data_IF_940435471216
#
_entry.id   IF_940435471216
#
_cell.length_a   1.000
_cell.length_b   1.000
_cell.length_c   1.000
_cell.angle_alpha   90.00
_cell.angle_beta   90.00
_cell.angle_gamma   90.00
#
_symmetry.space_group_name_H-M   'P 1'
#
loop_
_entity.id
_entity.type
_entity.pdbx_description
1 polymer ?
#
# COMPACT_ATOMS: atom_id res chain seq x y z
N UNK A 1 22.48 50.68 10.83
CA UNK A 1 21.24 50.36 11.12
C UNK A 1 21.13 49.15 9.85
N UNK A 2 21.59 49.59 8.67
CA UNK A 2 20.99 48.61 7.34
C UNK A 2 21.99 46.99 7.36
N UNK A 3 23.06 46.50 8.78
CA UNK A 3 23.28 45.39 8.75
C UNK A 3 22.56 44.17 9.44
N UNK A 4 22.10 45.24 10.59
CA UNK A 4 20.75 44.03 11.32
C UNK A 4 19.69 43.81 10.54
N UNK A 5 19.09 44.54 9.14
CA UNK A 5 18.08 44.06 8.62
C UNK A 5 18.52 42.85 7.99
N UNK A 6 19.77 42.95 6.89
CA UNK A 6 20.17 41.92 6.98
C UNK A 6 20.69 40.85 7.20
N UNK A 7 21.03 40.57 8.25
CA UNK A 7 21.54 39.40 9.68
C UNK A 7 20.12 38.75 9.81
N UNK A 8 19.01 39.12 9.86
CA UNK A 8 17.63 39.02 10.32
C UNK A 8 17.01 38.14 9.30
N UNK A 9 17.13 38.40 8.28
CA UNK A 9 16.64 37.95 6.97
C UNK A 9 17.45 36.87 6.52
N UNK A 10 18.56 37.22 6.63
CA UNK A 10 19.75 35.49 6.29
C UNK A 10 19.52 34.72 7.53
N UNK A 11 19.13 34.76 9.25
CA UNK A 11 18.67 33.69 9.66
C UNK A 11 17.09 33.25 9.60
N UNK A 12 16.47 33.78 9.36
CA UNK A 12 14.65 33.84 8.93
C UNK A 12 15.04 32.76 7.64
N UNK A 13 16.27 32.90 6.48
CA UNK A 13 16.08 32.11 5.46
C UNK A 13 16.59 30.53 5.77
N UNK A 14 17.78 30.76 6.70
CA UNK A 14 18.54 29.53 7.59
C UNK A 14 17.04 28.73 8.15
N UNK A 15 16.65 28.94 8.97
CA UNK A 15 15.49 28.51 9.66
C UNK A 15 14.07 27.83 8.81
N UNK A 16 14.09 28.40 7.78
CA UNK A 16 13.19 28.53 6.72
C UNK A 16 13.64 26.71 5.84
N UNK A 17 14.94 26.63 5.57
CA UNK A 17 15.36 25.80 4.95
C UNK A 17 15.41 24.26 6.02
N UNK A 18 15.89 24.81 7.30
CA UNK A 18 15.80 23.65 8.44
C UNK A 18 14.73 23.00 8.52
N UNK A 19 13.36 24.08 8.45
CA UNK A 19 11.96 23.51 8.90
C UNK A 19 11.78 22.53 7.44
N UNK A 20 12.26 22.85 6.17
CA UNK A 20 11.56 21.99 5.06
C UNK A 20 12.56 20.81 4.94
N UNK A 21 13.84 20.58 5.76
CA UNK A 21 14.15 19.64 5.48
C UNK A 21 14.14 18.77 6.63
N UNK A 22 13.36 19.25 7.65
CA UNK A 22 13.09 18.00 8.61
C UNK A 22 11.62 18.13 8.74
N UNK A 23 10.94 18.61 7.61
CA UNK A 23 9.48 18.33 7.29
C UNK A 23 9.83 16.94 6.38
N UNK A 24 10.91 17.51 5.49
CA UNK A 24 11.43 16.47 4.27
C UNK A 24 11.98 14.80 4.69
N UNK A 25 12.03 14.83 5.69
CA UNK A 25 12.88 13.83 6.77
C UNK A 25 11.59 13.01 7.14
N UNK A 26 10.68 14.06 7.55
CA UNK A 26 9.79 13.05 8.72
C UNK A 26 8.37 12.84 7.65
N UNK A 27 8.55 13.09 6.73
CA UNK A 27 7.25 12.60 5.62
C UNK A 27 7.76 11.35 4.92
N UNK A 28 9.04 10.83 4.97
CA UNK A 28 9.80 9.76 4.45
C UNK A 28 8.89 8.34 5.05
N UNK A 29 7.63 8.22 4.62
CA UNK A 29 7.11 6.96 5.05
C UNK A 29 8.11 5.69 5.57
N UNK A 30 8.20 5.33 6.50
CA UNK A 30 9.03 4.13 7.40
C UNK A 30 8.45 3.27 6.30
N UNK A 31 9.17 1.95 5.28
CA UNK A 31 8.73 0.89 4.73
C UNK A 31 9.00 -0.40 6.74
N UNK A 32 7.84 -0.92 6.27
CA UNK A 32 7.17 -1.76 7.62
C UNK A 32 7.37 -3.56 7.19
N UNK A 33 7.76 -4.58 7.50
CA UNK A 33 7.29 -5.74 7.68
C UNK A 33 6.02 -6.38 7.62
N UNK A 34 5.69 -7.34 6.79
CA UNK A 34 4.75 -8.24 6.55
C UNK A 34 4.70 -9.30 7.82
N UNK A 35 3.21 -9.78 8.22
CA UNK A 35 3.70 -10.95 9.42
C UNK A 35 4.60 -11.84 8.77
N UNK A 36 5.49 -12.37 9.90
CA UNK A 36 6.28 -13.33 9.31
C UNK A 36 5.99 -14.79 8.59
N UNK A 37 5.00 -15.08 8.77
CA UNK A 37 4.05 -16.13 8.06
C UNK A 37 3.56 -15.88 6.68
N UNK A 38 3.70 -15.10 6.03
CA UNK A 38 3.36 -14.28 5.01
C UNK A 38 4.83 -14.16 4.08
N UNK A 39 6.22 -14.41 4.66
CA UNK A 39 7.16 -14.32 3.69
C UNK A 39 7.16 -15.94 3.26
N UNK A 40 6.14 -16.19 2.83
CA UNK A 40 5.75 -17.50 1.99
C UNK A 40 5.13 -17.75 0.62
N UNK A 41 5.45 -17.82 -0.49
CA UNK A 41 4.18 -17.69 -1.84
C UNK A 41 3.13 -18.53 -0.81
N UNK A 42 2.02 -17.60 -1.24
CA UNK A 42 1.05 -17.93 -1.47
C UNK A 42 -0.45 -16.60 -1.79
N UNK A 43 -0.79 -17.34 -2.46
CA UNK A 43 -2.29 -16.46 -3.11
C UNK A 43 -3.85 -16.72 -2.30
N UNK A 44 -3.74 -16.21 -0.83
CA UNK A 44 -4.70 -16.95 -0.15
C UNK A 44 -5.59 -16.71 0.00
N UNK A 45 -6.94 -17.33 -0.48
CA UNK A 45 -8.68 -16.82 0.32
C UNK A 45 -8.58 -17.04 1.66
N UNK A 46 -9.28 -16.17 1.93
CA UNK A 46 -9.83 -15.70 3.18
C UNK A 46 -11.08 -15.24 3.35
N UNK A 47 -11.91 -15.40 4.59
CA UNK A 47 -12.94 -14.64 4.73
C UNK A 47 -12.82 -13.11 5.36
N UNK A 48 -14.22 -12.60 5.12
CA UNK A 48 -14.07 -10.92 6.24
C UNK A 48 -14.05 -11.19 7.36
N UNK A 49 -14.59 -12.56 7.75
CA UNK A 49 -14.66 -12.89 9.76
C UNK A 49 -12.75 -13.25 9.73
N UNK A 50 -11.79 -13.41 8.87
CA UNK A 50 -10.52 -13.53 8.83
C UNK A 50 -9.88 -11.98 8.67
N UNK A 51 -10.41 -11.54 8.25
CA UNK A 51 -9.83 -10.11 8.02
C UNK A 51 -9.90 -9.00 9.29
N UNK A 52 -11.33 -8.93 9.60
CA UNK A 52 -11.53 -8.35 10.66
C UNK A 52 -11.16 -8.76 11.80
N UNK A 53 -10.48 -10.39 11.90
CA UNK A 53 -9.75 -11.02 13.12
C UNK A 53 -8.56 -10.25 13.07
N UNK A 54 -7.57 -10.42 12.11
CA UNK A 54 -6.46 -9.81 11.51
C UNK A 54 -6.36 -8.21 11.78
N UNK A 55 -7.33 -7.18 11.51
CA UNK A 55 -7.73 -5.87 12.02
C UNK A 55 -7.38 -5.83 13.37
N UNK A 56 -8.33 -6.41 13.95
CA UNK A 56 -8.17 -6.23 15.41
C UNK A 56 -7.14 -7.11 16.54
N UNK A 57 -6.10 -7.83 15.49
CA UNK A 57 -4.83 -8.41 15.78
C UNK A 57 -3.99 -7.07 15.69
N UNK A 58 -4.53 -6.37 14.79
CA UNK A 58 -3.59 -5.18 14.44
C UNK A 58 -1.76 -5.86 13.36
N UNK A 59 -2.71 -6.55 12.37
CA UNK A 59 -1.58 -7.39 11.71
C UNK A 59 -1.26 -6.58 10.57
N UNK A 60 -0.28 -7.08 10.09
CA UNK A 60 0.29 -6.24 8.88
C UNK A 60 0.41 -7.37 7.97
N UNK A 61 -0.33 -7.00 6.59
CA UNK A 61 -0.58 -7.80 5.31
C UNK A 61 -0.76 -6.85 3.97
N UNK A 62 -0.96 -8.05 2.93
CA UNK A 62 -1.55 -7.36 1.59
C UNK A 62 -2.75 -7.77 1.37
N UNK A 63 -3.80 -7.27 0.92
CA UNK A 63 -4.73 -7.72 0.31
C UNK A 63 -5.52 -7.83 -0.72
N UNK A 64 -5.65 -8.15 -1.66
CA UNK A 64 -6.73 -8.25 -3.18
C UNK A 64 -7.65 -8.41 -2.73
N UNK A 65 -8.62 -7.46 -3.54
CA UNK A 65 -10.22 -7.79 -3.76
C UNK A 65 -10.27 -7.71 -5.00
N UNK A 66 -11.19 -8.87 -5.38
CA UNK A 66 -11.55 -9.29 -6.60
C UNK A 66 -13.16 -9.82 -6.88
N UNK A 67 -13.53 -9.46 -8.23
CA UNK A 67 -14.95 -9.69 -8.51
C UNK A 67 -14.25 -10.67 -9.66
N UNK A 68 -15.48 -12.12 -8.88
CA UNK A 68 -15.64 -13.53 -9.60
C UNK A 68 -16.32 -13.57 -10.52
N UNK A 69 -16.94 -12.42 -10.81
CA UNK A 69 -17.60 -12.65 -12.39
C UNK A 69 -16.91 -11.41 -13.51
N UNK A 70 -15.83 -11.32 -13.10
CA UNK A 70 -15.37 -10.30 -14.04
C UNK A 70 -14.48 -10.74 -15.09
N UNK A 71 -14.89 -10.93 -16.00
CA UNK A 71 -13.91 -11.41 -17.46
C UNK A 71 -13.18 -10.52 -18.33
N UNK A 72 -12.19 -9.82 -17.09
CA UNK A 72 -11.51 -9.08 -17.92
C UNK A 72 -10.10 -9.57 -19.13
N UNK A 73 -10.48 -8.81 -20.24
CA UNK A 73 -9.63 -9.42 -21.36
C UNK A 73 -7.77 -9.41 -20.65
N UNK A 74 -7.23 -8.89 -19.55
CA UNK A 74 -6.13 -8.75 -19.48
C UNK A 74 -6.19 -9.22 -17.73
N UNK A 75 -5.95 -10.61 -17.43
CA UNK A 75 -5.68 -11.39 -16.34
C UNK A 75 -5.00 -10.83 -15.04
N UNK A 76 -5.23 -9.53 -14.68
CA UNK A 76 -4.44 -8.77 -13.46
C UNK A 76 -4.12 -9.79 -12.62
N UNK A 77 -4.76 -10.72 -12.21
CA UNK A 77 -4.46 -11.92 -11.16
C UNK A 77 -3.21 -12.35 -11.34
N UNK A 78 -2.52 -12.59 -12.80
CA UNK A 78 -1.31 -13.14 -12.87
C UNK A 78 -0.07 -12.36 -12.71
N UNK A 79 -0.27 -10.34 -12.51
CA UNK A 79 0.74 -10.11 -12.79
C UNK A 79 1.01 -9.74 -10.58
N UNK A 80 -0.23 -9.92 -10.22
CA UNK A 80 0.13 -10.07 -8.53
C UNK A 80 0.50 -11.56 -7.97
N UNK A 81 -0.16 -12.10 -8.66
CA UNK A 81 0.64 -13.50 -8.63
C UNK A 81 2.07 -13.94 -8.92
N UNK A 82 2.73 -13.74 -9.71
CA UNK A 82 4.04 -13.99 -10.70
C UNK A 82 4.58 -12.55 -9.43
N UNK A 83 4.61 -11.52 -9.26
CA UNK A 83 5.11 -10.68 -8.00
C UNK A 83 5.14 -11.54 -7.06
N UNK A 84 4.05 -12.27 -6.35
CA UNK A 84 4.11 -12.79 -5.01
C UNK A 84 4.78 -14.06 -5.32
N UNK A 85 5.26 -14.92 -6.20
CA UNK A 85 6.02 -15.72 -6.70
C UNK A 85 7.40 -15.29 -6.36
N UNK A 86 7.69 -14.42 -7.30
CA UNK A 86 9.18 -13.91 -7.46
C UNK A 86 9.38 -13.34 -6.38
N UNK A 87 8.95 -12.28 -5.11
CA UNK A 87 9.56 -12.25 -4.01
C UNK A 87 8.77 -13.41 -2.40
N UNK A 88 8.48 -14.23 -2.96
CA UNK A 88 8.34 -15.27 -2.17
C UNK A 88 7.43 -14.91 -0.79
N UNK A 89 6.21 -14.14 -1.63
CA UNK A 89 5.11 -13.61 -0.39
C UNK A 89 3.52 -14.28 -0.60
N UNK A 90 2.80 -13.74 0.59
CA UNK A 90 1.27 -14.25 0.81
C UNK A 90 0.62 -12.74 0.18
N UNK A 91 -0.27 -13.03 -0.71
CA UNK A 91 -1.27 -11.87 -0.98
C UNK A 91 -2.47 -12.58 -0.57
N UNK A 92 -3.34 -11.95 0.76
CA UNK A 92 -4.66 -12.62 1.20
C UNK A 92 -5.79 -12.10 -0.13
N UNK A 93 -6.18 -12.75 -0.61
CA UNK A 93 -7.44 -12.61 -1.81
C UNK A 93 -8.64 -12.96 -1.04
N UNK A 94 -9.71 -11.72 -1.33
CA UNK A 94 -11.26 -11.65 -0.84
C UNK A 94 -12.02 -11.56 -2.13
N UNK A 95 -13.93 -12.19 -2.49
CA UNK A 95 -14.60 -11.72 -3.28
C UNK A 95 -14.97 -10.49 -2.66
N UNK A 96 -14.89 -9.53 -3.68
CA UNK A 96 -15.39 -8.10 -3.43
C UNK A 96 -16.46 -7.64 -2.34
N UNK A 97 -18.15 -8.86 -3.39
CA UNK A 97 -18.77 -8.67 -2.26
C UNK A 97 -18.66 -9.26 -0.49
N UNK A 98 -18.12 -10.10 -0.62
CA UNK A 98 -17.97 -10.41 0.74
C UNK A 98 -16.55 -9.46 1.90
N UNK A 99 -15.60 -9.02 0.87
CA UNK A 99 -14.96 -7.18 1.21
C UNK A 99 -15.67 -6.33 2.14
N UNK A 100 -17.08 -6.43 1.34
CA UNK A 100 -17.88 -5.17 1.82
C UNK A 100 -18.46 -5.41 3.15
N UNK A 101 -18.20 -6.58 3.86
CA UNK A 101 -18.55 -6.73 5.49
C UNK A 101 -17.45 -6.49 6.24
N UNK A 102 -16.06 -6.20 5.81
CA UNK A 102 -14.79 -5.60 6.79
C UNK A 102 -15.11 -4.30 6.98
N UNK A 103 -14.44 -3.52 7.87
CA UNK A 103 -14.30 -2.12 8.09
C UNK A 103 -13.36 -1.28 7.09
N UNK A 104 -12.57 -1.88 6.14
CA UNK A 104 -11.61 -1.64 4.86
C UNK A 104 -12.67 -1.17 4.14
N UNK A 105 -14.07 -1.47 3.80
CA UNK A 105 -14.91 -0.85 2.61
C UNK A 105 -15.26 0.02 3.30
N UNK A 106 -15.01 1.16 4.22
CA UNK A 106 -15.69 2.41 4.49
C UNK A 106 -14.58 3.31 3.77
N UNK A 107 -13.24 2.88 3.16
CA UNK A 107 -12.12 3.70 2.17
C UNK A 107 -11.89 3.15 1.01
N UNK A 108 -11.98 1.58 0.77
CA UNK A 108 -11.82 1.01 -0.68
C UNK A 108 -13.14 0.82 -1.04
N UNK A 109 -13.40 1.19 -2.07
CA UNK A 109 -15.45 0.93 -2.61
C UNK A 109 -15.39 0.18 -3.71
N UNK A 110 -14.22 -0.45 -4.56
CA UNK A 110 -13.90 -0.59 -5.69
C UNK A 110 -13.54 -2.12 -6.07
N UNK A 111 -13.50 -2.88 -6.94
CA UNK A 111 -13.16 -4.18 -6.85
C UNK A 111 -12.00 -4.13 -7.68
N UNK A 112 -11.07 -5.02 -7.65
CA UNK A 112 -9.81 -5.46 -7.89
C UNK A 112 -8.94 -4.22 -7.02
N UNK A 113 -9.04 -4.00 -5.85
CA UNK A 113 -8.23 -2.95 -5.24
C UNK A 113 -7.55 -3.81 -4.48
N UNK A 114 -5.71 -3.82 -4.56
CA UNK A 114 -4.47 -4.17 -3.88
C UNK A 114 -4.37 -2.93 -2.83
N UNK A 115 -4.71 -3.63 -1.50
CA UNK A 115 -4.76 -2.70 -0.12
C UNK A 115 -3.33 -3.19 0.67
N UNK A 116 -2.48 -2.21 0.86
CA UNK A 116 -1.54 -2.28 1.92
C UNK A 116 -1.72 -2.25 3.70
N UNK A 117 -2.00 -2.81 4.04
CA UNK A 117 -2.51 -2.67 5.46
C UNK A 117 -1.05 -2.96 6.24
N UNK A 118 -1.19 -2.23 7.25
CA UNK A 118 0.57 -1.95 8.66
C UNK A 118 -0.76 -1.95 9.89
N UNK A 119 -0.26 -3.05 10.92
CA UNK A 119 -1.11 -2.90 12.10
C UNK A 119 -2.25 -2.58 12.02
N UNK A 120 -3.17 -3.51 10.95
CA UNK A 120 -5.14 -3.10 11.21
C UNK A 120 -5.13 -1.89 10.52
N UNK A 121 -4.21 -1.42 9.95
CA UNK A 121 -4.88 0.29 9.23
C UNK A 121 -4.23 0.18 7.62
N UNK A 122 -4.81 0.78 6.54
CA UNK A 122 -4.47 0.97 5.12
C UNK A 122 -3.69 2.33 5.32
N UNK A 123 -2.41 1.68 4.79
CA UNK A 123 -1.42 3.12 4.54
C UNK A 123 -1.75 3.29 2.90
N UNK A 124 -1.90 2.40 2.11
CA UNK A 124 -2.40 2.82 0.44
C UNK A 124 -3.21 1.80 0.11
N UNK A 125 -3.62 2.06 -1.26
CA UNK A 125 -4.02 0.97 -2.11
C UNK A 125 -4.31 1.21 -3.08
N UNK A 126 -4.19 0.47 -4.27
CA UNK A 126 -4.78 0.56 -5.52
C UNK A 126 -5.93 0.42 -6.12
N UNK A 127 -6.53 1.53 -6.82
CA UNK A 127 -7.96 1.77 -7.26
C UNK A 127 -7.70 1.05 -9.22
N UNK A 128 -8.59 0.13 -9.62
CA UNK A 128 -8.65 0.35 -10.73
C UNK A 128 -8.85 0.81 -11.83
N UNK A 129 -10.28 1.83 -10.88
CA UNK A 129 -11.08 3.00 -11.19
C UNK A 129 -10.72 4.07 -11.68
N UNK A 130 -9.37 4.20 -11.23
CA UNK A 130 -7.64 5.47 -11.61
C UNK A 130 -6.93 5.23 -12.80
N UNK A 131 -7.31 5.86 -13.59
CA UNK A 131 -6.07 5.78 -15.04
C UNK A 131 -4.70 5.86 -14.86
N UNK A 132 -4.92 6.77 -13.20
CA UNK A 132 -2.53 6.52 -13.45
C UNK A 132 -2.50 5.18 -12.84
N UNK A 133 -3.69 4.32 -12.58
CA UNK A 133 -3.04 2.73 -11.83
C UNK A 133 -3.09 2.04 -12.68
N UNK A 134 -3.58 1.97 -14.08
CA UNK A 134 -3.97 1.04 -14.93
C UNK A 134 -2.36 0.20 -15.42
N UNK A 135 -0.97 1.07 -14.90
CA UNK A 135 -0.05 0.74 -15.70
C UNK A 135 0.31 -0.02 -14.36
N UNK A 136 0.00 -0.37 -13.17
CA UNK A 136 0.30 -1.13 -12.36
C UNK A 136 -0.15 -2.26 -12.67
N UNK A 137 -1.23 -2.45 -12.96
CA UNK A 137 -2.01 -3.67 -13.45
C UNK A 137 -1.87 -4.56 -14.55
N UNK A 138 -0.76 -4.27 -15.37
CA UNK A 138 -0.14 -4.69 -16.32
C UNK A 138 1.00 -5.02 -16.27
N UNK A 139 2.40 -4.62 -15.27
CA UNK A 139 3.33 -4.73 -15.16
C UNK A 139 3.86 -5.04 -13.83
N UNK A 140 4.25 -6.37 -13.61
CA UNK A 140 4.86 -7.08 -12.65
C UNK A 140 5.81 -6.36 -11.79
N UNK A 141 7.09 -5.62 -12.77
CA UNK A 141 8.00 -4.67 -12.12
C UNK A 141 7.34 -3.50 -11.60
N UNK A 142 6.68 -2.62 -12.08
CA UNK A 142 5.80 -1.80 -11.64
C UNK A 142 4.95 -1.99 -10.62
N UNK A 143 4.14 -2.78 -10.93
CA UNK A 143 3.63 -3.45 -9.41
C UNK A 143 4.10 -3.26 -8.10
N UNK A 144 5.23 -3.77 -8.45
CA UNK A 144 6.46 -4.68 -7.39
C UNK A 144 6.91 -3.13 -6.89
N UNK A 145 7.43 -2.19 -7.75
CA UNK A 145 7.89 -0.87 -7.41
C UNK A 145 7.32 -0.19 -6.62
N UNK A 146 5.72 -0.05 -7.02
CA UNK A 146 4.75 0.66 -5.93
C UNK A 146 4.57 -0.27 -4.55
N UNK A 147 4.64 -1.56 -4.29
CA UNK A 147 4.59 -2.42 -3.20
C UNK A 147 6.27 -2.25 -2.16
N UNK A 148 7.11 -2.12 -3.14
CA UNK A 148 8.28 -1.88 -2.28
C UNK A 148 9.02 -0.80 -1.64
N UNK A 149 7.90 0.57 -2.15
CA UNK A 149 7.91 1.81 -1.09
C UNK A 149 7.58 1.88 -0.15
N UNK A 150 6.88 0.57 0.77
CA UNK A 150 5.62 0.50 1.79
C UNK A 150 6.19 -0.33 2.30
N UNK A 151 6.46 -2.00 1.76
CA UNK A 151 6.93 -2.94 2.63
C UNK A 151 8.29 -3.16 2.16
N UNK A 152 9.15 -3.77 3.38
CA UNK A 152 10.30 -4.20 3.56
C UNK A 152 9.99 -5.69 3.43
N UNK A 153 11.05 -6.65 2.31
CA UNK A 153 11.12 -7.71 1.79
C UNK A 153 12.15 -8.65 2.35
N UNK A 154 11.87 -9.83 3.14
CA UNK A 154 13.29 -10.56 3.51
C UNK A 154 13.96 -11.17 2.05
#
# INVERSE_FOLDING_TARGET
>A
MKNKKSIIIVIVIIISIIILTFFGYICKKEKFYLEDNYYNYDMKKVSYRDINKLEKEKKSFILLTYNPYCSLKIPCDKIFEEYAKNKNITILTIPFDKFKRTEYYKTVKYALSVIIINKGRIITYLDAEKDKNIKLYQDTNKFGNWIEKYIKLK
#
